data_IF_112994864153
#
_entry.id   IF_112994864153
#
_cell.length_a   1.000
_cell.length_b   1.000
_cell.length_c   1.000
_cell.angle_alpha   90.00
_cell.angle_beta   90.00
_cell.angle_gamma   90.00
#
_symmetry.space_group_name_H-M   'P 1'
#
loop_
_entity.id
_entity.type
_entity.pdbx_description
1 polymer ?
#
# COMPACT_ATOMS: atom_id res chain seq x y z
N UNK A 1 59.52 -15.20 -4.64
CA UNK A 1 60.17 -14.81 -5.72
C UNK A 1 59.84 -13.62 -6.27
N UNK A 2 60.94 -12.40 -6.24
CA UNK A 2 60.90 -11.53 -6.97
C UNK A 2 59.59 -10.34 -7.67
N UNK A 3 59.24 -9.24 -6.69
CA UNK A 3 59.42 -8.14 -6.45
C UNK A 3 59.76 -7.21 -8.35
N UNK A 4 59.38 -6.78 -8.60
CA UNK A 4 59.80 -5.66 -8.95
C UNK A 4 58.44 -4.36 -9.28
N UNK A 5 59.08 -3.02 -8.12
CA UNK A 5 58.86 -1.56 -8.68
C UNK A 5 59.15 -1.05 -9.88
N UNK A 6 59.13 0.01 -10.37
CA UNK A 6 59.90 1.66 -10.34
C UNK A 6 59.60 2.18 -11.06
N UNK A 7 59.29 4.00 -10.61
CA UNK A 7 58.26 4.98 -10.67
C UNK A 7 58.73 5.85 -11.60
N UNK A 8 58.18 7.06 -11.06
CA UNK A 8 58.28 8.07 -12.20
C UNK A 8 57.40 9.61 -12.20
N UNK A 9 57.83 9.80 -11.05
CA UNK A 9 57.70 11.78 -11.28
C UNK A 9 57.50 12.62 -12.36
N UNK A 10 56.36 13.88 -12.28
CA UNK A 10 56.69 14.97 -12.59
C UNK A 10 55.66 15.83 -11.71
N UNK A 11 56.26 16.84 -10.79
CA UNK A 11 56.06 17.98 -10.42
C UNK A 11 55.78 18.69 -11.61
N UNK A 12 54.81 20.12 -11.27
CA UNK A 12 55.24 20.77 -12.16
C UNK A 12 54.39 22.19 -11.02
N UNK A 13 55.22 23.06 -10.74
CA UNK A 13 54.73 24.63 -10.06
C UNK A 13 54.83 25.42 -10.86
N UNK A 14 53.99 26.35 -11.07
CA UNK A 14 53.92 27.45 -11.57
C UNK A 14 53.11 28.83 -10.90
N UNK A 15 54.10 29.34 -10.37
CA UNK A 15 53.86 30.78 -9.90
C UNK A 15 53.45 31.51 -10.80
N UNK A 16 52.30 32.84 -10.58
CA UNK A 16 52.29 33.53 -10.88
C UNK A 16 51.39 34.62 -10.49
N UNK A 17 51.85 35.56 -9.42
CA UNK A 17 51.90 36.79 -9.80
C UNK A 17 50.20 37.58 -8.60
N UNK A 18 50.70 38.46 -7.34
CA UNK A 18 49.29 39.30 -7.19
C UNK A 18 49.05 40.51 -8.27
N UNK A 19 47.93 40.90 -8.31
CA UNK A 19 47.22 41.60 -8.54
C UNK A 19 46.20 42.44 -7.23
N UNK A 20 46.56 43.11 -6.50
CA UNK A 20 45.43 43.89 -5.38
C UNK A 20 44.19 45.07 -6.00
N UNK A 21 43.86 44.55 -6.23
CA UNK A 21 42.46 45.59 -6.95
C UNK A 21 41.29 45.68 -5.77
N UNK A 22 41.86 46.85 -4.65
CA UNK A 22 40.59 47.64 -3.74
C UNK A 22 39.35 47.87 -4.71
N UNK A 23 38.65 47.47 -4.30
CA UNK A 23 36.65 47.50 -4.89
C UNK A 23 36.09 47.69 -3.87
N UNK A 24 35.18 48.54 -3.48
CA UNK A 24 34.75 48.93 -2.63
C UNK A 24 33.25 47.99 -2.43
N UNK A 25 32.70 47.89 -0.87
CA UNK A 25 31.85 47.18 -0.34
C UNK A 25 30.59 47.84 -1.06
N UNK A 26 29.80 47.26 -2.28
CA UNK A 26 28.22 47.06 -2.15
C UNK A 26 27.52 45.70 -1.48
N UNK A 27 26.79 45.77 -0.81
CA UNK A 27 25.73 44.93 0.04
C UNK A 27 25.23 44.92 -1.28
N UNK A 28 25.03 43.49 -1.91
CA UNK A 28 24.28 42.47 -2.62
C UNK A 28 23.41 41.94 -1.42
N UNK A 29 22.30 42.38 -1.21
CA UNK A 29 21.28 41.33 -1.03
C UNK A 29 21.06 40.61 -1.57
N UNK A 30 21.64 39.06 -1.54
CA UNK A 30 21.31 38.33 -2.53
C UNK A 30 19.58 37.63 -2.08
N UNK A 31 18.76 38.21 -2.92
CA UNK A 31 17.69 37.42 -3.28
C UNK A 31 17.41 36.52 -3.28
N UNK A 32 17.61 35.36 -2.08
CA UNK A 32 17.50 34.22 -2.73
C UNK A 32 15.83 33.59 -3.14
N UNK A 33 15.62 33.65 -4.35
CA UNK A 33 14.31 32.98 -4.67
C UNK A 33 14.05 32.55 -3.83
N UNK A 34 12.52 32.23 -3.59
CA UNK A 34 12.11 30.85 -2.72
C UNK A 34 12.26 29.92 -3.23
N UNK A 35 12.92 29.16 -3.01
CA UNK A 35 12.56 27.69 -3.56
C UNK A 35 11.65 27.22 -3.52
N UNK A 36 10.92 26.93 -4.21
CA UNK A 36 9.49 26.37 -4.78
C UNK A 36 9.85 25.04 -3.93
N UNK A 37 9.20 24.06 -2.75
CA UNK A 37 9.44 23.63 -2.12
C UNK A 37 8.76 22.19 -3.49
N UNK A 38 9.21 21.43 -3.96
CA UNK A 38 9.05 20.44 -4.80
C UNK A 38 8.35 19.54 -4.25
N UNK A 39 6.57 19.35 -4.48
CA UNK A 39 5.96 17.96 -3.94
C UNK A 39 5.90 17.28 -5.29
N UNK A 40 6.26 16.22 -4.85
CA UNK A 40 6.12 15.29 -5.32
C UNK A 40 4.49 14.17 -5.23
N UNK A 41 3.60 14.02 -6.19
CA UNK A 41 2.42 13.17 -6.56
C UNK A 41 2.55 11.75 -7.03
N UNK A 42 1.95 10.89 -6.78
CA UNK A 42 1.75 9.69 -7.22
C UNK A 42 0.12 9.02 -6.84
N UNK A 43 0.01 8.27 -7.78
CA UNK A 43 -1.22 7.33 -7.59
C UNK A 43 -1.35 5.68 -6.67
N UNK A 44 -1.81 5.27 -5.78
CA UNK A 44 -1.94 4.13 -5.18
C UNK A 44 -3.52 3.71 -5.36
N UNK A 45 -3.60 2.90 -5.66
CA UNK A 45 -4.85 1.55 -5.83
C UNK A 45 -4.80 0.27 -4.48
N UNK A 46 -5.59 0.41 -3.86
CA UNK A 46 -6.02 -0.78 -2.95
C UNK A 46 -7.13 -1.26 -3.02
N UNK A 47 -6.76 -2.89 -3.68
CA UNK A 47 -7.71 -3.68 -3.93
C UNK A 47 -7.94 -5.27 -3.09
N UNK A 48 -8.89 -5.83 -2.59
CA UNK A 48 -8.99 -7.03 -2.59
C UNK A 48 -9.84 -7.47 -3.72
N UNK A 49 -8.94 -8.53 -4.36
CA UNK A 49 -9.37 -8.81 -5.67
C UNK A 49 -9.94 -10.34 -5.68
N UNK A 50 -10.75 -10.95 -4.10
CA UNK A 50 -11.51 -11.32 -4.17
C UNK A 50 -10.80 -13.37 -4.40
N UNK A 51 -9.92 -13.49 -3.66
CA UNK A 51 -9.56 -14.77 -3.77
C UNK A 51 -9.27 -15.29 -5.59
N UNK A 52 -8.11 -14.74 -5.92
CA UNK A 52 -7.10 -14.01 -6.93
C UNK A 52 -6.59 -15.81 -7.16
N UNK A 53 -6.74 -16.80 -7.28
CA UNK A 53 -6.04 -17.94 -7.41
C UNK A 53 -5.36 -18.36 -8.52
N UNK A 54 -4.51 -19.33 -8.46
CA UNK A 54 -4.10 -19.71 -10.37
C UNK A 54 -4.83 -21.08 -10.59
N UNK A 55 -4.43 -21.35 -11.67
CA UNK A 55 -4.73 -22.14 -12.43
C UNK A 55 -4.49 -23.95 -12.03
N UNK A 56 -3.83 -23.69 -11.01
CA UNK A 56 -3.39 -25.12 -9.79
C UNK A 56 -4.06 -25.34 -8.65
N UNK A 57 -4.10 -26.59 -8.72
CA UNK A 57 -4.72 -27.16 -6.99
C UNK A 57 -3.43 -27.37 -5.96
N UNK A 58 -3.05 -27.00 -5.46
CA UNK A 58 -2.11 -26.80 -4.41
C UNK A 58 -2.54 -27.46 -3.14
N UNK A 59 -3.67 -27.22 -2.81
CA UNK A 59 -4.69 -27.98 -1.82
C UNK A 59 -5.09 -26.83 -0.27
N UNK A 60 -4.62 -25.44 -0.74
CA UNK A 60 -4.96 -24.84 0.38
C UNK A 60 -6.10 -23.48 0.05
N UNK A 61 -6.09 -23.78 -1.63
CA UNK A 61 -7.47 -22.92 -1.98
C UNK A 61 -8.14 -23.33 -0.99
N UNK A 62 -9.65 -22.43 -1.31
CA UNK A 62 -10.98 -22.62 -0.49
C UNK A 62 -11.63 -23.75 -1.26
N UNK A 63 -12.50 -24.47 -0.37
CA UNK A 63 -13.07 -25.18 -0.87
C UNK A 63 -13.96 -25.13 -1.99
N UNK A 64 -14.61 -24.34 -2.34
CA UNK A 64 -15.53 -24.07 -3.84
C UNK A 64 -14.30 -23.92 -4.73
N UNK A 65 -13.20 -23.47 -4.43
CA UNK A 65 -12.43 -23.73 -5.57
C UNK A 65 -12.09 -24.62 -5.95
N UNK A 66 -11.29 -25.80 -4.64
CA UNK A 66 -10.92 -27.38 -4.91
C UNK A 66 -12.30 -28.12 -5.58
N UNK A 67 -12.87 -27.64 -5.46
CA UNK A 67 -14.40 -28.55 -5.81
C UNK A 67 -14.78 -27.99 -7.71
N UNK A 68 -14.27 -26.63 -7.59
CA UNK A 68 -14.87 -26.32 -9.12
C UNK A 68 -14.38 -27.02 -10.29
N UNK A 69 -14.55 -27.76 -10.98
CA UNK A 69 -14.41 -28.40 -12.05
C UNK A 69 -14.22 -27.70 -13.56
N UNK A 70 -14.35 -26.47 -13.52
CA UNK A 70 -13.86 -25.60 -14.38
C UNK A 70 -12.62 -24.50 -13.99
N UNK A 71 -12.50 -24.61 -12.81
CA UNK A 71 -11.02 -24.30 -12.55
C UNK A 71 -9.93 -24.43 -12.66
N UNK A 72 -9.27 -24.06 -14.25
CA UNK A 72 -7.78 -24.45 -13.94
C UNK A 72 -7.50 -23.04 -14.93
N UNK A 73 -6.23 -23.72 -15.43
CA UNK A 73 -5.27 -22.80 -15.93
C UNK A 73 -5.82 -21.12 -17.34
N UNK A 74 -6.54 -22.19 -18.32
CA UNK A 74 -7.42 -21.29 -18.96
C UNK A 74 -8.14 -20.40 -17.88
N UNK A 75 -9.06 -20.85 -17.21
CA UNK A 75 -10.14 -19.77 -16.33
C UNK A 75 -9.10 -18.60 -15.37
N UNK A 76 -7.95 -19.32 -15.51
CA UNK A 76 -6.94 -18.00 -14.22
C UNK A 76 -6.00 -17.25 -15.54
N UNK A 77 -6.07 -17.87 -16.78
CA UNK A 77 -5.39 -17.03 -17.92
C UNK A 77 -6.24 -15.98 -18.07
N UNK A 78 -7.66 -16.29 -18.46
CA UNK A 78 -8.79 -14.98 -18.25
C UNK A 78 -9.36 -13.89 -17.65
N UNK A 79 -8.94 -14.60 -16.18
CA UNK A 79 -8.82 -13.72 -15.17
C UNK A 79 -8.02 -12.80 -14.83
N UNK A 80 -6.67 -13.35 -14.81
CA UNK A 80 -5.28 -12.77 -15.54
C UNK A 80 -5.27 -11.77 -15.96
N UNK A 81 -5.47 -11.66 -17.17
CA UNK A 81 -6.08 -10.74 -18.53
C UNK A 81 -6.79 -9.66 -18.15
N UNK A 82 -7.99 -10.12 -17.54
CA UNK A 82 -8.93 -8.78 -17.15
C UNK A 82 -8.03 -7.85 -15.97
N UNK A 83 -7.46 -8.66 -15.35
CA UNK A 83 -6.50 -7.48 -14.46
C UNK A 83 -5.84 -7.07 -14.49
N UNK A 84 -4.78 -7.06 -15.17
CA UNK A 84 -3.75 -6.81 -16.48
C UNK A 84 -4.47 -5.83 -17.28
N UNK A 85 -5.82 -5.74 -17.97
CA UNK A 85 -6.24 -4.78 -18.27
C UNK A 85 -6.90 -3.40 -17.44
N UNK A 86 -7.77 -3.70 -16.51
CA UNK A 86 -7.48 -2.86 -15.29
C UNK A 86 -6.60 -1.95 -14.88
N UNK A 87 -5.18 -2.70 -14.37
CA UNK A 87 -4.24 -1.98 -14.18
C UNK A 87 -3.57 -1.01 -15.44
N UNK A 88 -3.76 -1.71 -16.81
CA UNK A 88 -3.37 -0.93 -17.71
C UNK A 88 -4.51 0.76 -17.85
N UNK A 89 -5.76 0.53 -17.66
CA UNK A 89 -6.66 1.51 -18.03
C UNK A 89 -6.73 2.29 -17.05
N UNK A 90 -6.76 2.23 -15.59
CA UNK A 90 -6.50 2.83 -14.58
C UNK A 90 -5.20 3.54 -14.03
N UNK A 91 -3.74 3.02 -14.91
CA UNK A 91 -2.61 3.30 -14.82
C UNK A 91 -2.31 3.96 -13.48
N UNK A 92 -2.53 3.64 -12.43
CA UNK A 92 -1.96 4.07 -11.04
C UNK A 92 -0.32 3.63 -11.42
N UNK A 93 0.34 4.47 -10.04
CA UNK A 93 1.75 4.07 -9.92
C UNK A 93 2.21 3.09 -8.89
N UNK A 94 1.19 2.78 -8.10
CA UNK A 94 1.33 1.76 -7.09
C UNK A 94 -0.14 0.63 -6.90
N UNK A 95 -0.36 0.14 -7.01
CA UNK A 95 -1.18 -1.41 -6.56
C UNK A 95 -0.66 -1.99 -5.46
N UNK A 96 -1.44 -2.34 -4.14
CA UNK A 96 -1.90 -2.61 -3.34
C UNK A 96 -2.89 -3.74 -3.59
N UNK A 97 -2.51 -5.47 -3.71
CA UNK A 97 -4.00 -6.54 -3.82
C UNK A 97 -4.12 -7.22 -2.86
N UNK A 98 -5.27 -7.66 -1.78
CA UNK A 98 -5.64 -8.65 -1.14
C UNK A 98 -5.59 -9.56 -1.79
N UNK A 99 -6.05 -10.88 -1.11
CA UNK A 99 -6.20 -12.35 -1.81
C UNK A 99 -5.61 -13.10 -3.47
N UNK A 100 -4.40 -12.93 -2.94
CA UNK A 100 -3.76 -12.80 -4.25
C UNK A 100 -2.85 -14.10 -3.58
N UNK A 101 -3.14 -15.73 -4.05
CA UNK A 101 -2.61 -17.03 -4.41
C UNK A 101 -1.14 -17.17 -3.54
N UNK A 102 -0.54 -16.67 -4.31
CA UNK A 102 1.31 -17.07 -4.19
C UNK A 102 1.57 -16.07 -4.79
N UNK A 103 3.09 -15.91 -5.12
CA UNK A 103 3.96 -14.54 -5.52
C UNK A 103 4.16 -15.00 -6.98
N UNK A 104 3.48 -16.22 -7.44
CA UNK A 104 3.65 -16.75 -9.23
C UNK A 104 2.91 -15.65 -9.53
N UNK A 105 1.44 -15.30 -8.70
CA UNK A 105 0.64 -14.58 -9.69
C UNK A 105 0.90 -12.93 -9.94
N UNK A 106 2.00 -12.61 -8.92
CA UNK A 106 2.20 -11.18 -9.16
C UNK A 106 3.60 -11.45 -10.20
N UNK A 107 4.35 -12.58 -10.72
CA UNK A 107 4.93 -12.34 -11.40
C UNK A 107 4.25 -12.37 -12.63
N UNK A 108 3.09 -13.18 -13.13
CA UNK A 108 1.96 -13.23 -13.83
C UNK A 108 1.77 -11.90 -14.41
N UNK A 109 1.00 -11.19 -13.44
CA UNK A 109 0.37 -9.90 -13.47
C UNK A 109 1.85 -8.79 -14.57
N UNK A 110 3.42 -8.55 -13.53
CA UNK A 110 4.61 -8.21 -14.37
C UNK A 110 4.16 -8.69 -15.67
N UNK A 111 4.30 -9.60 -15.79
CA UNK A 111 5.13 -10.44 -17.10
C UNK A 111 4.17 -9.79 -18.10
N UNK A 112 2.21 -10.13 -18.15
CA UNK A 112 2.14 -9.79 -18.78
C UNK A 112 1.40 -8.21 -19.23
N UNK A 113 1.65 -6.82 -18.16
CA UNK A 113 1.62 -6.10 -18.34
C UNK A 113 2.82 -5.57 -19.61
N UNK A 114 4.25 -6.32 -19.16
CA UNK A 114 5.56 -6.18 -19.75
C UNK A 114 4.90 -6.60 -21.27
N UNK A 115 4.53 -7.61 -21.76
CA UNK A 115 4.48 -8.35 -22.82
C UNK A 115 3.21 -7.22 -23.21
N UNK A 116 2.27 -6.40 -22.78
CA UNK A 116 1.29 -6.23 -23.67
C UNK A 116 2.09 -4.53 -23.91
N UNK A 117 3.06 -4.49 -24.21
CA UNK A 117 3.34 -3.08 -24.26
C UNK A 117 4.19 -2.77 -25.57
N UNK A 118 3.42 -2.53 -26.94
CA UNK A 118 4.34 -2.11 -28.17
C UNK A 118 5.27 -0.98 -28.40
N UNK A 119 5.03 -0.10 -27.46
CA UNK A 119 5.73 1.34 -27.13
C UNK A 119 6.74 1.33 -26.14
N UNK A 120 7.71 1.48 -26.61
CA UNK A 120 8.92 0.98 -25.81
C UNK A 120 9.06 2.67 -25.17
N UNK A 121 8.91 3.71 -25.84
CA UNK A 121 9.62 5.08 -25.56
C UNK A 121 8.23 5.76 -24.29
N UNK A 122 7.46 5.26 -24.08
CA UNK A 122 6.31 5.99 -23.72
C UNK A 122 5.81 5.04 -22.02
N UNK A 123 5.67 3.81 -21.64
CA UNK A 123 5.75 3.08 -20.53
C UNK A 123 6.54 3.27 -19.36
N UNK A 124 5.47 3.96 -18.43
CA UNK A 124 5.85 3.51 -16.89
C UNK A 124 5.90 2.04 -17.00
N UNK A 125 6.53 1.27 -16.80
CA UNK A 125 6.28 -0.57 -16.25
C UNK A 125 6.29 -0.49 -14.64
N UNK A 126 5.65 -1.06 -14.14
CA UNK A 126 6.04 -1.89 -12.85
C UNK A 126 6.74 -2.87 -12.53
N UNK A 127 7.95 -2.36 -12.57
CA UNK A 127 9.20 -3.52 -12.29
C UNK A 127 9.65 -4.00 -10.90
N UNK A 128 8.79 -3.47 -10.36
CA UNK A 128 9.21 -3.85 -8.49
C UNK A 128 7.09 -4.36 -7.98
N UNK A 129 8.03 -5.23 -7.22
CA UNK A 129 7.12 -6.49 -6.82
C UNK A 129 7.73 -6.37 -5.31
N UNK A 130 6.57 -6.92 -4.51
CA UNK A 130 6.27 -7.60 -3.70
C UNK A 130 5.35 -8.52 -2.86
N UNK A 131 6.06 -9.55 -2.22
CA UNK A 131 4.86 -10.40 -2.07
C UNK A 131 4.75 -10.77 -0.26
N UNK A 132 4.13 -11.19 0.05
CA UNK A 132 3.67 -11.84 1.96
C UNK A 132 2.37 -13.08 1.61
N UNK A 133 2.89 -14.01 1.73
CA UNK A 133 1.61 -15.28 2.72
C UNK A 133 2.12 -16.09 3.71
N UNK A 134 1.58 -16.31 4.41
CA UNK A 134 1.40 -17.32 5.76
C UNK A 134 1.53 -18.37 5.16
N UNK A 135 2.53 -19.56 5.67
CA UNK A 135 2.34 -20.41 4.99
C UNK A 135 1.51 -21.52 5.25
N UNK A 136 0.97 -22.27 4.23
CA UNK A 136 -0.25 -23.00 4.66
C UNK A 136 -1.58 -22.33 4.63
N UNK A 137 -1.76 -21.17 4.15
CA UNK A 137 -2.55 -20.43 4.24
C UNK A 137 -2.97 -19.72 2.54
N UNK A 138 -4.53 -19.77 2.08
CA UNK A 138 -4.96 -20.11 0.53
C UNK A 138 -4.80 -18.53 0.19
N UNK A 139 -4.71 -17.61 0.74
CA UNK A 139 -3.93 -16.24 0.18
C UNK A 139 -3.22 -15.25 0.47
N UNK A 140 -2.45 -14.53 0.36
CA UNK A 140 -1.51 -13.47 0.95
C UNK A 140 -1.77 -11.68 -0.06
N UNK A 141 -0.77 -11.35 0.60
CA UNK A 141 -1.04 -9.30 0.20
C UNK A 141 0.09 -9.92 -1.27
N UNK A 142 -0.18 -8.60 -2.07
CA UNK A 142 0.61 -8.91 -3.06
C UNK A 142 0.80 -6.87 -3.69
N UNK A 143 2.11 -6.53 -4.65
CA UNK A 143 2.41 -5.60 -4.65
C UNK A 143 3.01 -4.98 -5.66
N UNK A 144 2.45 -4.02 -6.64
CA UNK A 144 3.32 -3.76 -8.05
C UNK A 144 3.41 -1.71 -7.70
N UNK A 145 4.68 -2.06 -8.34
CA UNK A 145 5.32 -1.13 -8.33
C UNK A 145 5.72 0.00 -9.29
N UNK A 146 5.46 1.06 -9.69
CA UNK A 146 6.42 1.74 -10.65
C UNK A 146 7.95 2.01 -9.71
N UNK A 147 8.06 2.26 -8.62
CA UNK A 147 9.02 2.71 -8.03
C UNK A 147 9.86 1.82 -7.48
N UNK A 148 11.01 2.12 -6.67
CA UNK A 148 11.81 0.95 -6.18
C UNK A 148 11.32 1.23 -5.16
N UNK A 149 11.24 -1.02 -4.60
CA UNK A 149 10.31 -1.18 -3.24
C UNK A 149 12.21 -1.96 -2.54
N UNK A 150 12.01 -1.75 -1.16
CA UNK A 150 13.58 -2.25 -0.09
C UNK A 150 12.66 -2.40 0.99
N UNK A 151 13.71 -2.99 1.65
CA UNK A 151 13.59 -3.24 3.02
C UNK A 151 11.82 -4.24 3.56
N UNK A 152 11.65 -5.34 2.08
CA UNK A 152 10.05 -5.89 2.26
C UNK A 152 10.26 -6.97 3.65
N UNK A 153 9.27 -6.81 4.07
CA UNK A 153 9.17 -7.31 5.60
C UNK A 153 7.85 -8.47 5.67
N UNK A 154 7.25 -9.44 5.86
CA UNK A 154 6.45 -9.84 6.35
C UNK A 154 6.04 -9.84 8.09
N UNK A 155 4.92 -9.07 8.42
CA UNK A 155 4.59 -9.54 9.79
C UNK A 155 4.30 -10.33 10.54
N UNK A 156 4.52 -11.22 11.28
CA UNK A 156 3.09 -12.16 12.01
C UNK A 156 2.19 -10.98 12.43
N UNK A 157 0.79 -11.92 12.74
CA UNK A 157 -0.57 -11.19 13.05
C UNK A 157 -0.97 -12.24 14.14
N UNK A 158 0.03 -12.89 14.49
CA UNK A 158 -0.31 -14.08 15.40
C UNK A 158 -0.62 -13.78 16.64
N UNK A 159 -2.11 -14.35 17.37
CA UNK A 159 -2.26 -14.39 18.54
C UNK A 159 -2.55 -15.31 19.81
N UNK A 160 -1.76 -15.66 20.94
CA UNK A 160 -1.69 -17.03 21.30
C UNK A 160 -3.03 -16.41 22.73
N UNK A 161 -4.21 -16.35 22.21
CA UNK A 161 -5.22 -16.53 23.50
C UNK A 161 -5.51 -17.49 24.55
N UNK A 162 -5.16 -17.39 25.58
CA UNK A 162 -5.00 -19.03 26.36
C UNK A 162 -6.59 -19.24 25.95
N UNK A 163 -6.72 -20.66 26.05
CA UNK A 163 -7.95 -21.55 25.87
C UNK A 163 -8.69 -21.09 24.64
N UNK A 164 -8.54 -20.20 23.39
CA UNK A 164 -8.94 -20.32 22.38
C UNK A 164 -7.68 -20.61 20.89
N UNK A 165 -8.46 -21.62 19.94
CA UNK A 165 -8.34 -21.89 18.73
C UNK A 165 -7.77 -21.05 17.88
N UNK A 166 -6.16 -20.17 17.76
CA UNK A 166 -6.13 -19.22 17.10
C UNK A 166 -6.55 -19.67 15.85
N UNK A 167 -7.19 -18.35 14.60
CA UNK A 167 -7.79 -18.60 13.48
C UNK A 167 -6.13 -18.51 13.12
N UNK A 168 -6.17 -19.37 11.61
CA UNK A 168 -5.33 -18.82 10.27
C UNK A 168 -5.56 -17.07 9.83
N UNK A 169 -4.27 -16.57 10.66
CA UNK A 169 -3.85 -14.64 10.35
C UNK A 169 -3.24 -14.17 9.36
N UNK A 170 -3.26 -13.24 8.20
CA UNK A 170 -2.82 -13.23 7.41
C UNK A 170 -1.56 -12.30 7.86
N UNK A 171 -0.33 -12.31 7.08
CA UNK A 171 0.70 -11.25 7.36
C UNK A 171 0.25 -9.73 6.80
N UNK A 172 1.01 -8.46 7.87
CA UNK A 172 1.57 -7.47 7.60
C UNK A 172 2.25 -7.41 6.27
N UNK A 173 2.07 -6.96 5.60
CA UNK A 173 3.50 -6.72 4.59
C UNK A 173 3.99 -5.05 4.57
N UNK A 174 4.82 -5.26 5.22
CA UNK A 174 5.35 -3.99 5.23
C UNK A 174 7.06 -3.63 3.68
N UNK A 175 6.66 -2.56 3.34
CA UNK A 175 8.41 -2.50 2.48
C UNK A 175 7.88 -0.35 2.19
N UNK A 176 9.22 -0.34 2.13
CA UNK A 176 9.81 1.14 1.56
C UNK A 176 9.85 1.02 -0.40
N UNK A 177 9.63 2.60 -0.63
CA UNK A 177 8.92 2.98 -1.53
C UNK A 177 9.84 4.29 -1.88
N UNK A 178 10.66 4.13 -3.20
CA UNK A 178 11.63 5.10 -3.12
C UNK A 178 10.92 6.10 -4.11
N UNK A 179 10.22 7.46 -3.67
CA UNK A 179 9.47 8.13 -4.71
C UNK A 179 10.11 9.39 -4.73
N UNK A 180 10.50 9.89 -5.82
CA UNK A 180 11.24 11.53 -5.95
C UNK A 180 12.38 11.41 -5.04
N UNK A 181 13.08 10.16 -4.53
CA UNK A 181 14.21 10.33 -3.78
C UNK A 181 13.85 10.22 -2.25
N UNK A 182 12.44 10.04 -2.33
CA UNK A 182 12.25 10.24 -0.59
C UNK A 182 11.45 8.66 -0.11
N UNK A 183 12.10 7.86 0.92
CA UNK A 183 11.32 6.93 1.54
C UNK A 183 10.54 7.26 2.18
N UNK A 184 8.99 6.29 1.01
CA UNK A 184 7.43 5.95 1.77
C UNK A 184 7.52 4.77 2.49
N UNK A 185 6.99 4.77 3.77
CA UNK A 185 6.72 3.44 4.27
C UNK A 185 5.34 2.86 3.90
N UNK A 186 5.22 1.88 3.23
CA UNK A 186 4.07 1.19 3.09
C UNK A 186 3.64 -0.11 3.67
N UNK A 187 2.45 -0.15 4.25
CA UNK A 187 1.72 -1.23 5.12
C UNK A 187 0.67 -1.80 4.81
N UNK A 188 1.16 -2.66 4.07
CA UNK A 188 -0.33 -3.29 3.25
C UNK A 188 -0.87 -4.71 4.39
N UNK A 189 -2.55 -5.12 4.48
CA UNK A 189 -2.82 -5.54 5.48
C UNK A 189 -3.79 -6.40 4.91
N UNK A 190 -4.50 -7.23 5.46
CA UNK A 190 -5.70 -7.71 5.50
C UNK A 190 -6.06 -8.76 6.56
N UNK A 191 -6.60 -8.18 7.68
CA UNK A 191 -7.40 -8.41 8.62
C UNK A 191 -8.10 -9.78 8.75
N UNK A 192 -8.69 -10.38 9.96
CA UNK A 192 -9.39 -11.31 10.12
C UNK A 192 -10.95 -10.92 9.76
N UNK A 193 -11.57 -11.71 8.92
CA UNK A 193 -12.94 -11.07 7.87
C UNK A 193 -13.97 -11.68 9.02
N UNK A 194 -15.05 -11.11 9.32
CA UNK A 194 -16.29 -11.51 9.98
C UNK A 194 -17.16 -12.95 10.08
N UNK A 195 -16.75 -13.52 9.02
CA UNK A 195 -16.97 -14.98 8.89
C UNK A 195 -16.73 -15.61 9.89
N UNK A 196 -17.31 -16.59 10.26
CA UNK A 196 -17.84 -16.83 11.50
C UNK A 196 -18.73 -16.00 13.47
N UNK A 197 -19.17 -15.11 12.62
CA UNK A 197 -19.66 -14.10 13.17
C UNK A 197 -18.58 -13.05 13.62
N UNK A 198 -19.39 -11.56 13.66
CA UNK A 198 -18.75 -10.15 13.94
C UNK A 198 -17.91 -10.50 15.03
N UNK A 199 -18.64 -10.34 16.36
CA UNK A 199 -18.30 -10.33 17.82
C UNK A 199 -17.33 -11.83 18.18
N UNK A 200 -17.71 -12.60 17.59
CA UNK A 200 -16.51 -13.93 17.71
C UNK A 200 -14.90 -13.57 17.04
N UNK A 201 -15.31 -12.68 16.09
CA UNK A 201 -14.01 -12.46 14.98
C UNK A 201 -13.27 -11.26 15.96
N UNK A 202 -14.03 -10.41 16.40
CA UNK A 202 -13.36 -8.92 16.70
C UNK A 202 -12.41 -8.82 17.07
N UNK A 203 -12.28 -9.81 18.58
CA UNK A 203 -10.83 -10.11 19.08
C UNK A 203 -9.79 -9.76 18.52
N UNK A 204 -9.53 -10.93 16.99
CA UNK A 204 -8.61 -10.78 16.71
C UNK A 204 -8.60 -9.80 15.42
N UNK A 205 -9.10 -8.78 14.87
CA UNK A 205 -8.98 -7.26 14.63
C UNK A 205 -8.58 -6.46 15.34
N UNK A 206 -9.25 -6.57 16.85
CA UNK A 206 -8.71 -5.28 17.30
C UNK A 206 -6.99 -6.05 18.34
N UNK A 207 -6.75 -7.15 17.82
CA UNK A 207 -5.15 -7.41 17.98
C UNK A 207 -4.68 -7.24 17.19
N UNK A 208 -4.86 -7.41 15.57
CA UNK A 208 -4.41 -6.98 14.28
C UNK A 208 -3.84 -5.25 14.66
N UNK A 209 -5.09 -4.71 14.58
CA UNK A 209 -5.09 -3.45 14.96
C UNK A 209 -4.08 -2.55 16.29
N UNK A 210 -3.79 -3.66 17.28
CA UNK A 210 -2.65 -3.29 18.40
C UNK A 210 -1.33 -3.20 17.79
N UNK A 211 -1.31 -4.26 16.70
CA UNK A 211 0.20 -4.56 16.23
C UNK A 211 0.33 -3.84 15.02
N UNK A 212 -0.44 -3.29 14.49
CA UNK A 212 -0.40 -2.61 13.44
C UNK A 212 -0.18 -0.77 14.49
N UNK A 213 -0.70 -0.87 15.04
CA UNK A 213 -0.42 0.73 15.80
C UNK A 213 1.03 0.82 16.45
N UNK A 214 1.39 -0.25 17.22
CA UNK A 214 2.28 -0.15 17.64
C UNK A 214 3.46 -0.09 16.69
N UNK A 215 3.69 -0.76 15.63
CA UNK A 215 4.63 -0.67 14.87
C UNK A 215 4.64 0.56 14.04
N UNK A 216 3.53 1.42 13.39
CA UNK A 216 3.73 2.98 13.38
C UNK A 216 4.45 3.42 14.29
N UNK A 217 3.59 3.56 15.70
CA UNK A 217 4.64 4.09 16.88
C UNK A 217 6.22 4.06 16.88
N UNK A 218 6.56 2.52 16.60
CA UNK A 218 7.96 2.39 16.71
C UNK A 218 8.71 2.82 15.48
N UNK A 219 8.09 2.98 13.98
CA UNK A 219 8.76 3.59 13.08
C UNK A 219 8.73 4.85 13.08
N UNK A 220 7.76 5.64 13.80
CA UNK A 220 7.69 7.07 13.92
C UNK A 220 8.57 7.58 14.80
N UNK A 221 8.82 6.92 16.02
CA UNK A 221 10.10 7.08 17.15
C UNK A 221 11.41 6.54 16.69
N UNK A 222 11.53 6.27 15.84
CA UNK A 222 12.97 5.54 15.43
C UNK A 222 13.52 6.47 13.96
N UNK A 223 12.37 6.40 12.95
CA UNK A 223 12.44 7.13 11.85
C UNK A 223 12.54 8.56 11.75
N UNK A 224 13.07 9.24 10.75
CA UNK A 224 13.04 11.11 11.34
C UNK A 224 11.55 11.17 11.27
N UNK A 225 11.24 12.20 12.56
CA UNK A 225 10.15 12.64 12.32
C UNK A 225 9.57 13.55 11.18
N UNK A 226 7.94 13.09 10.99
CA UNK A 226 7.36 13.17 9.50
C UNK A 226 7.48 11.77 8.79
N UNK A 227 8.35 11.28 8.93
CA UNK A 227 8.14 9.79 7.67
C UNK A 227 7.15 9.61 7.39
N UNK A 228 6.62 9.69 5.40
CA UNK A 228 5.51 9.48 5.07
C UNK A 228 5.06 7.45 5.64
N UNK A 229 4.14 7.19 6.10
CA UNK A 229 3.30 6.31 6.29
C UNK A 229 2.09 6.35 5.46
N UNK A 230 2.00 5.40 4.30
CA UNK A 230 0.74 4.74 4.05
C UNK A 230 0.65 3.24 4.64
N UNK A 231 -1.00 3.63 5.09
CA UNK A 231 -1.50 1.85 5.53
C UNK A 231 -2.69 1.86 4.62
N UNK A 232 -2.90 0.68 4.16
CA UNK A 232 -3.78 0.45 3.17
C UNK A 232 -4.25 -1.42 3.33
N UNK A 233 -4.95 -1.58 2.81
CA UNK A 233 -6.12 -2.97 3.05
C UNK A 233 -7.59 -3.43 3.22
N UNK A 234 -7.81 -4.22 3.29
CA UNK A 234 -8.88 -4.65 3.85
C UNK A 234 -8.53 -5.27 5.08
N UNK A 235 -9.41 -4.30 6.12
CA UNK A 235 -9.17 -4.23 7.58
C UNK A 235 -10.60 -4.98 8.37
N UNK A 236 -11.34 -5.72 7.15
CA UNK A 236 -12.50 -6.02 7.78
C UNK A 236 -13.10 -5.36 9.11
N UNK A 237 -13.36 -3.97 8.92
CA UNK A 237 -13.67 -3.30 10.23
C UNK A 237 -14.08 -2.10 9.55
N UNK A 238 -15.29 -1.64 9.46
CA UNK A 238 -16.20 -0.30 9.17
C UNK A 238 -14.78 0.89 9.52
N UNK A 239 -14.57 1.76 8.72
CA UNK A 239 -13.83 3.21 8.94
C UNK A 239 -15.12 3.73 10.18
N UNK A 240 -15.82 3.62 10.31
CA UNK A 240 -16.45 4.46 11.39
C UNK A 240 -16.73 3.60 12.95
N UNK A 241 -16.14 2.14 12.73
CA UNK A 241 -15.74 1.66 13.83
C UNK A 241 -14.20 1.90 14.40
N UNK A 242 -13.36 2.57 14.16
CA UNK A 242 -12.36 2.86 14.63
C UNK A 242 -12.65 4.24 15.76
N UNK A 243 -11.84 4.43 16.81
CA UNK A 243 -12.23 5.35 17.65
C UNK A 243 -11.43 6.66 16.97
N UNK A 244 -11.89 7.97 17.27
CA UNK A 244 -11.68 9.10 15.87
C UNK A 244 -12.03 10.27 16.88
N UNK A 245 -10.84 11.35 17.12
CA UNK A 245 -10.90 12.64 17.47
C UNK A 245 -10.80 13.41 16.67
N UNK A 246 -11.05 15.03 17.55
CA UNK A 246 -10.41 15.88 16.62
C UNK A 246 -9.08 16.24 17.87
N UNK A 247 -7.76 16.60 16.88
CA UNK A 247 -6.63 16.98 17.16
C UNK A 247 -7.30 18.60 17.60
N UNK A 248 -5.78 19.30 18.56
CA UNK A 248 -6.14 20.37 18.81
C UNK A 248 -6.11 21.51 17.68
N UNK A 249 -5.46 21.54 15.99
CA UNK A 249 -5.64 21.97 15.42
C UNK A 249 -7.08 21.63 14.31
N UNK A 250 -8.01 21.26 14.77
CA UNK A 250 -9.53 20.52 14.38
C UNK A 250 -9.47 19.93 13.62
N UNK A 251 -8.39 19.04 13.08
CA UNK A 251 -8.33 18.10 11.86
C UNK A 251 -8.76 16.69 12.78
N UNK A 252 -9.90 15.87 12.11
CA UNK A 252 -10.18 14.70 12.30
C UNK A 252 -9.55 13.67 11.87
N UNK A 253 -9.34 12.98 12.84
CA UNK A 253 -7.93 11.61 12.76
C UNK A 253 -8.41 10.47 13.52
N UNK A 254 -8.17 9.57 12.70
CA UNK A 254 -8.45 8.06 13.04
C UNK A 254 -7.69 7.34 14.51
N UNK A 255 -7.82 6.98 15.38
CA UNK A 255 -6.91 6.83 16.64
C UNK A 255 -6.81 5.03 16.86
N UNK A 256 -5.77 4.56 15.97
CA UNK A 256 -5.02 3.71 16.49
C UNK A 256 -5.14 2.81 17.68
N UNK A 257 -5.39 2.02 18.17
CA UNK A 257 -5.31 1.63 19.44
C UNK A 257 -4.42 0.41 19.76
N UNK A 258 -3.37 0.84 20.65
CA UNK A 258 -2.29 -0.31 21.13
C UNK A 258 -2.08 -0.33 22.96
N UNK A 259 -1.76 -1.39 23.05
CA UNK A 259 -1.42 -2.03 24.59
C UNK A 259 0.06 -1.28 24.85
N UNK A 260 0.79 -0.60 26.16
CA UNK A 260 2.03 -1.09 25.97
C UNK A 260 2.14 -0.76 27.68
N UNK A 261 2.84 -1.25 28.02
CA UNK A 261 3.62 -1.65 29.71
C UNK A 261 2.88 -0.59 30.91
N UNK A 262 2.61 0.31 29.95
CA UNK A 262 1.77 1.40 31.19
C UNK A 262 -0.24 1.41 30.67
N UNK A 263 -1.09 0.80 29.99
CA UNK A 263 -1.55 1.23 29.59
C UNK A 263 -2.41 1.10 27.83
N UNK A 264 -3.44 1.44 27.55
CA UNK A 264 -4.10 1.68 26.36
C UNK A 264 -3.25 3.36 25.66
N UNK A 265 -2.33 2.99 24.59
CA UNK A 265 -1.82 4.04 24.02
C UNK A 265 -2.53 4.47 22.57
N UNK A 266 -2.42 5.46 22.03
CA UNK A 266 -2.62 5.68 20.39
C UNK A 266 -2.24 6.08 19.74
N UNK A 267 -2.04 5.84 18.30
CA UNK A 267 -0.90 6.27 16.98
C UNK A 267 -2.51 7.31 16.58
N UNK A 268 -2.21 8.83 16.34
CA UNK A 268 -3.41 9.09 14.88
C UNK A 268 -2.34 9.32 13.62
N UNK A 269 -3.51 8.82 12.92
CA UNK A 269 -3.60 8.50 11.40
C UNK A 269 -4.58 9.15 11.08
N UNK A 270 -4.32 9.41 9.48
CA UNK A 270 -5.84 10.17 8.40
C UNK A 270 -6.12 9.20 7.69
N UNK A 271 -7.29 8.51 8.10
CA UNK A 271 -8.12 7.93 7.33
C UNK A 271 -9.10 8.24 6.09
N UNK A 272 -8.73 8.03 4.61
CA UNK A 272 -9.36 9.05 4.18
C UNK A 272 -10.71 8.88 3.46
N UNK A 273 -11.32 8.13 4.29
CA UNK A 273 -12.75 8.49 4.31
C UNK A 273 -13.88 8.87 5.00
N UNK A 274 -12.56 9.96 5.46
CA UNK A 274 -13.19 11.19 6.59
C UNK A 274 -12.36 12.36 5.79
N UNK A 275 -13.53 13.33 5.29
CA UNK A 275 -12.82 15.05 5.37
C UNK A 275 -12.23 15.76 6.58
N UNK A 276 -11.56 16.83 7.00
CA UNK A 276 -11.07 17.64 7.92
C UNK A 276 -12.67 17.37 9.07
N UNK A 277 -13.50 17.70 8.36
CA UNK A 277 -14.74 17.75 9.76
C UNK A 277 -15.10 17.03 10.25
N UNK A 278 -14.55 14.87 10.09
CA UNK A 278 -15.09 13.87 10.09
C UNK A 278 -16.35 13.30 9.26
N UNK A 279 -16.79 13.73 8.54
CA UNK A 279 -18.05 13.67 7.36
C UNK A 279 -17.53 12.61 6.49
N UNK A 280 -17.96 11.62 6.28
CA UNK A 280 -17.78 10.63 5.33
C UNK A 280 -17.49 11.36 3.83
N UNK A 281 -16.47 11.32 3.19
CA UNK A 281 -16.35 11.60 1.86
C UNK A 281 -17.25 10.97 0.93
N UNK A 282 -17.68 9.99 0.71
CA UNK A 282 -18.88 9.62 0.13
C UNK A 282 -19.72 8.62 0.81
N UNK A 283 -21.14 8.42 0.94
CA UNK A 283 -21.84 7.07 1.34
C UNK A 283 -21.65 5.95 0.61
N UNK A 284 -20.77 6.24 -0.27
CA UNK A 284 -20.64 4.46 -0.97
C UNK A 284 -19.47 3.99 -0.75
N UNK A 285 -19.47 2.45 0.05
CA UNK A 285 -18.12 1.69 0.89
C UNK A 285 -17.46 1.66 -0.48
N UNK A 286 -16.43 0.08 0.19
CA UNK A 286 -15.57 -0.42 -0.67
C UNK A 286 -16.39 -1.58 -0.71
N UNK A 287 -17.62 -2.51 -0.07
CA UNK A 287 -17.92 -3.31 0.11
C UNK A 287 -19.51 -3.60 0.05
N UNK A 288 -20.20 -4.27 -0.56
CA UNK A 288 -21.76 -4.44 -0.21
C UNK A 288 -21.81 -5.58 0.53
N UNK A 289 -23.04 -5.44 1.72
CA UNK A 289 -23.29 -6.31 2.28
C UNK A 289 -24.44 -6.32 2.72
N UNK A 290 -25.18 -6.78 2.79
CA UNK A 290 -26.97 -7.30 3.55
C UNK A 290 -27.88 -5.97 3.16
N UNK A 291 -27.70 -5.76 1.88
CA UNK A 291 -28.14 -3.90 1.14
C UNK A 291 -27.45 -3.14 2.01
N UNK A 292 -26.35 -2.78 2.86
CA UNK A 292 -25.67 -1.63 3.20
C UNK A 292 -24.12 -1.69 2.51
N UNK A 293 -23.84 -0.42 2.68
CA UNK A 293 -22.18 -0.13 2.10
C UNK A 293 -21.59 -0.54 3.09
N UNK A 294 -20.11 -0.91 3.54
CA UNK A 294 -19.40 -1.41 4.29
C UNK A 294 -17.78 -0.17 4.43
N UNK A 295 -17.70 0.77 4.82
CA UNK A 295 -15.94 1.01 4.40
C UNK A 295 -15.23 0.17 5.27
N UNK A 296 -14.89 -1.10 4.64
CA UNK A 296 -13.82 -2.29 5.28
C UNK A 296 -12.34 -2.12 4.87
N UNK A 297 -12.11 -1.87 3.39
CA UNK A 297 -11.28 -1.28 3.07
C UNK A 297 -10.88 -0.24 3.37
N UNK A 298 -9.42 0.53 3.72
CA UNK A 298 -9.45 1.64 3.70
C UNK A 298 -7.55 2.05 3.22
N UNK A 299 -7.62 3.01 3.35
CA UNK A 299 -6.41 3.76 3.01
C UNK A 299 -6.10 5.20 4.00
N UNK A 300 -5.32 4.86 4.77
CA UNK A 300 -4.61 5.88 6.15
C UNK A 300 -3.20 6.33 5.86
N UNK A 301 -3.62 7.76 6.17
CA UNK A 301 -1.84 8.29 6.12
C UNK A 301 -1.48 8.83 7.30
N UNK A 302 0.07 8.95 7.55
CA UNK A 302 0.72 9.62 8.53
C UNK A 302 2.03 10.09 8.41
N UNK A 303 2.71 11.12 8.78
CA UNK A 303 3.71 11.59 8.37
C UNK A 303 3.73 12.77 7.15
N UNK A 304 5.00 12.71 6.75
CA UNK A 304 4.89 13.88 5.57
C UNK A 304 3.89 13.61 3.90
N UNK A 305 2.75 12.83 4.60
CA UNK A 305 1.86 12.66 3.15
C UNK A 305 0.51 13.35 3.38
N UNK A 306 -0.36 13.25 2.04
CA UNK A 306 -1.75 13.69 1.77
C UNK A 306 -1.98 13.34 0.87
N UNK A 307 -3.47 13.25 0.71
CA UNK A 307 -4.01 12.87 -0.28
C UNK A 307 -4.90 14.49 -0.71
N UNK A 308 -4.49 14.06 -2.08
CA UNK A 308 -5.18 15.51 -3.30
C UNK A 308 -7.05 14.97 -3.56
N UNK A 309 -6.94 13.86 -3.88
CA UNK A 309 -8.51 13.04 -4.40
C UNK A 309 -8.08 11.18 -3.81
N UNK A 310 -9.16 10.86 -3.10
CA UNK A 310 -9.47 10.02 -2.66
C UNK A 310 -11.06 9.19 -3.48
N UNK A 311 -11.40 8.22 -3.50
CA UNK A 311 -12.98 7.34 -4.19
C UNK A 311 -12.79 6.14 -4.12
N UNK A 312 -13.71 5.78 -3.50
CA UNK A 312 -14.48 4.05 -4.23
C UNK A 312 -14.18 4.13 -5.54
N UNK A 313 -13.60 3.35 -6.45
CA UNK A 313 -13.84 2.90 -7.88
C UNK A 313 -15.63 2.18 -8.66
N UNK A 314 -16.35 3.04 -8.70
CA UNK A 314 -17.90 2.69 -8.97
C UNK A 314 -17.88 2.66 -10.42
N UNK A 315 -16.69 2.61 -11.55
CA UNK A 315 -16.66 2.24 -12.86
C UNK A 315 -17.08 0.81 -13.48
N UNK A 316 -17.94 0.91 -14.54
CA UNK A 316 -17.79 -0.63 -15.34
C UNK A 316 -16.41 -0.71 -15.84
N UNK A 317 -16.11 -2.03 -15.77
CA UNK A 317 -16.79 -3.42 -15.60
C UNK A 317 -16.90 -3.47 -13.92
N UNK A 318 -15.75 -2.95 -13.11
CA UNK A 318 -15.52 -3.76 -11.99
C UNK A 318 -17.06 -3.37 -11.17
N UNK A 319 -17.27 -2.41 -11.36
CA UNK A 319 -18.87 -2.08 -10.89
C UNK A 319 -19.90 -2.45 -11.62
N UNK A 320 -20.96 -2.79 -11.04
CA UNK A 320 -22.24 -2.71 -11.83
C UNK A 320 -23.39 -1.61 -12.11
N UNK A 321 -24.18 -1.57 -12.75
CA UNK A 321 -24.91 0.22 -13.43
C UNK A 321 -25.38 0.77 -12.25
N UNK A 322 -25.25 0.26 -10.72
CA UNK A 322 -25.79 0.87 -9.59
C UNK A 322 -24.33 1.22 -8.80
N UNK A 323 -23.28 0.98 -9.22
CA UNK A 323 -21.50 1.11 -8.38
C UNK A 323 -21.87 -0.09 -7.74
N UNK A 324 -22.33 -0.70 -7.47
CA UNK A 324 -21.92 -2.12 -6.43
C UNK A 324 -21.04 -2.82 -7.23
N UNK A 325 -20.36 -3.01 -6.67
CA UNK A 325 -18.83 -4.42 -6.65
C UNK A 325 -19.74 -5.42 -7.75
N UNK A 326 -18.70 -6.23 -8.67
CA UNK A 326 -19.24 -7.22 -9.68
C UNK A 326 -18.21 -8.14 -9.54
N UNK A 327 -19.03 -9.33 -8.40
CA UNK A 327 -18.37 -10.01 -7.76
C UNK A 327 -17.93 -11.09 -8.80
N UNK A 328 -16.82 -11.76 -8.60
CA UNK A 328 -16.26 -13.02 -9.32
C UNK A 328 -17.23 -14.31 -8.92
N UNK A 329 -17.20 -14.83 -10.22
CA UNK A 329 -18.50 -15.81 -9.68
C UNK A 329 -17.73 -17.07 -10.64
N UNK A 330 -17.00 -17.88 -9.13
CA UNK A 330 -16.47 -18.95 -10.14
C UNK A 330 -16.69 -20.12 -10.49
N UNK A 331 -18.00 -20.06 -11.20
CA UNK A 331 -18.49 -21.56 -11.72
C UNK A 331 -18.36 -20.47 -13.21
N UNK A 332 -19.15 -19.57 -13.59
CA UNK A 332 -19.29 -18.67 -14.80
C UNK A 332 -18.16 -18.35 -15.11
N UNK A 333 -16.91 -17.85 -14.33
CA UNK A 333 -15.68 -17.01 -14.82
C UNK A 333 -16.01 -15.54 -14.67
N UNK A 334 -17.03 -15.44 -14.42
CA UNK A 334 -17.27 -13.81 -15.07
C UNK A 334 -17.02 -12.82 -13.35
N UNK A 335 -17.36 -11.36 -13.70
CA UNK A 335 -17.44 -10.85 -12.82
C UNK A 335 -15.83 -10.28 -11.79
N UNK A 336 -15.55 -9.74 -11.21
CA UNK A 336 -14.23 -8.79 -10.91
C UNK A 336 -14.14 -9.53 -9.17
N UNK A 337 -14.35 -8.79 -8.73
CA UNK A 337 -14.05 -8.82 -7.07
C UNK A 337 -15.28 -8.41 -6.39
N UNK A 338 -16.09 -9.34 -5.07
CA UNK A 338 -16.84 -8.43 -4.05
C UNK A 338 -16.27 -7.62 -3.72
N UNK A 339 -15.46 -6.58 -3.69
CA UNK A 339 -14.79 -5.32 -3.47
C UNK A 339 -14.59 -4.43 -4.20
N UNK A 340 -14.98 -2.78 -3.94
CA UNK A 340 -14.46 -2.13 -5.07
C UNK A 340 -13.31 -1.89 -4.85
N UNK A 341 -12.18 -1.52 -5.72
CA UNK A 341 -10.94 -0.57 -6.10
C UNK A 341 -11.12 0.81 -5.07
N UNK A 342 -10.07 0.82 -4.26
CA UNK A 342 -9.72 2.03 -3.62
C UNK A 342 -8.75 2.97 -4.22
N UNK A 343 -9.17 4.40 -5.13
CA UNK A 343 -8.10 4.78 -5.84
C UNK A 343 -7.63 6.04 -5.00
N UNK A 344 -6.15 6.56 -4.62
CA UNK A 344 -6.08 8.07 -4.27
C UNK A 344 -4.87 8.21 -5.10
N UNK A 345 -4.78 9.57 -5.27
CA UNK A 345 -4.11 10.15 -5.72
C UNK A 345 -3.12 10.97 -4.02
N UNK A 346 -2.16 10.83 -4.09
CA UNK A 346 -0.97 10.99 -3.10
C UNK A 346 -0.24 12.45 -2.86
N UNK A 347 -0.02 13.22 -2.38
CA UNK A 347 1.00 14.25 -1.98
C UNK A 347 2.13 14.19 -0.87
N UNK A 348 3.58 14.04 -1.45
CA UNK A 348 4.85 14.21 -0.50
C UNK A 348 4.38 15.72 -0.19
N UNK A 349 5.09 15.97 0.70
CA UNK A 349 5.24 17.71 1.32
C UNK A 349 6.19 17.46 2.60
N UNK A 350 6.96 18.48 2.49
CA UNK A 350 8.31 18.58 3.43
C UNK A 350 7.78 19.44 4.75
N UNK A 351 7.76 19.10 6.02
CA UNK A 351 7.17 19.81 6.97
C UNK A 351 8.18 20.37 7.38
N UNK A 352 7.76 21.72 8.03
CA UNK A 352 8.75 22.96 8.02
C UNK A 352 9.00 22.72 9.38
#
# INVERSE_FOLDING_TARGET
MKTKLIPGTAALILLCACCTVNCDSKDKTANSAPQTKSTTQFTLVNWNVQTFFDGTKDGFEYSDFQKAGNWNTQTYTVRLQRLCQFISQVNADIYVFEEIENEAVIYDISNQLAAGGQNWNQKKFWNYSAFAKQEETAIGLGIISRFPLSDVKAHTMDIRLHNQSQPQTRYMLETAVSIGGRKVLLLANHWKSKSGGEEKSRIWRDWQENLLAKRIAQLTQVSSPGIPIIICGDFNRDAADFICDFENDGVYNTLLRYADSGGADFVPVQSLWFTPDGSFVTKTGSYWYDDSWEHIDNIMLAGSIKTAEFRPMTDSPWANAQGKPNAYKIYSGEGWSDHLPLWADLVLFYQE
#
